data_IF_474274809954
#
_entry.id   IF_474274809954
#
_cell.length_a   1.000
_cell.length_b   1.000
_cell.length_c   1.000
_cell.angle_alpha   90.00
_cell.angle_beta   90.00
_cell.angle_gamma   90.00
#
_symmetry.space_group_name_H-M   'P 1'
#
loop_
_entity.id
_entity.type
_entity.pdbx_description
1 polymer ?
#
# COMPACT_ATOMS: atom_id res chain seq x y z
N UNK A 1 46.67 12.45 -11.92
CA UNK A 1 46.12 11.10 -11.89
C UNK A 1 47.17 10.66 -10.43
N UNK A 2 48.39 10.72 -11.26
CA UNK A 2 49.25 10.33 -10.47
C UNK A 2 49.58 10.57 -8.99
N UNK A 3 49.06 11.62 -8.32
CA UNK A 3 49.07 11.88 -6.86
C UNK A 3 47.88 10.88 -6.11
N UNK A 4 46.62 10.85 -6.51
CA UNK A 4 45.23 10.53 -6.23
C UNK A 4 45.88 8.76 -6.39
N UNK A 5 46.39 8.25 -6.88
CA UNK A 5 47.09 6.72 -6.77
C UNK A 5 47.73 6.84 -6.09
N UNK A 6 48.70 7.20 -5.75
CA UNK A 6 49.96 7.13 -4.86
C UNK A 6 49.32 7.02 -2.80
N UNK A 7 47.85 8.19 -2.96
CA UNK A 7 47.48 8.20 -1.66
C UNK A 7 46.48 6.86 -1.80
N UNK A 8 45.86 6.79 -2.67
CA UNK A 8 45.01 5.47 -2.63
C UNK A 8 45.73 4.20 -2.09
N UNK A 9 46.67 4.06 -3.01
CA UNK A 9 47.91 2.67 -2.71
C UNK A 9 48.35 2.97 -0.72
N UNK A 10 48.94 3.50 -0.36
CA UNK A 10 48.77 4.09 0.96
C UNK A 10 47.94 3.59 1.76
N UNK A 11 46.53 4.19 1.65
CA UNK A 11 45.60 3.98 2.48
C UNK A 11 45.20 2.27 1.70
N UNK A 12 44.89 1.90 1.22
CA UNK A 12 44.67 0.47 0.85
C UNK A 12 45.79 -0.57 1.69
N UNK A 13 47.26 0.18 1.54
CA UNK A 13 48.05 -0.67 2.02
C UNK A 13 47.78 -0.71 3.35
N UNK A 14 47.50 0.37 4.15
CA UNK A 14 47.37 0.77 5.47
C UNK A 14 46.08 -0.02 6.17
N UNK A 15 45.33 -0.23 5.32
CA UNK A 15 43.88 -0.63 5.80
C UNK A 15 44.35 -2.42 5.97
N UNK A 16 44.73 -2.91 4.62
CA UNK A 16 45.25 -4.31 4.66
C UNK A 16 45.55 -4.70 5.52
N UNK A 17 47.38 -3.81 6.20
CA UNK A 17 48.15 -4.59 7.01
C UNK A 17 47.20 -3.97 8.26
N UNK A 18 46.48 -3.77 8.42
CA UNK A 18 45.39 -3.86 9.97
C UNK A 18 43.96 -4.95 9.83
N UNK A 19 43.81 -5.57 8.69
CA UNK A 19 42.94 -6.56 8.31
C UNK A 19 43.84 -7.68 8.50
N UNK A 20 44.92 -7.91 8.15
CA UNK A 20 45.75 -8.68 8.13
C UNK A 20 46.11 -9.14 9.33
N UNK A 21 46.45 -7.89 10.09
CA UNK A 21 46.55 -8.38 11.73
C UNK A 21 45.49 -8.87 12.66
N UNK A 22 44.24 -8.99 12.43
CA UNK A 22 43.36 -9.50 12.86
C UNK A 22 42.37 -9.96 11.91
N UNK A 23 42.16 -11.12 11.27
CA UNK A 23 41.37 -11.15 10.24
C UNK A 23 40.16 -12.01 10.51
N UNK A 24 39.86 -12.37 11.90
CA UNK A 24 38.77 -12.86 12.16
C UNK A 24 37.87 -11.63 13.11
N UNK A 25 38.43 -10.53 13.58
CA UNK A 25 37.27 -9.67 13.96
C UNK A 25 36.85 -9.13 12.48
N UNK A 26 37.52 -8.78 11.14
CA UNK A 26 36.96 -8.54 9.88
C UNK A 26 35.73 -9.54 9.80
N UNK A 27 35.74 -10.31 9.82
CA UNK A 27 34.82 -11.42 9.49
C UNK A 27 33.48 -11.39 10.80
N UNK A 28 33.20 -11.38 11.87
CA UNK A 28 32.89 -11.43 12.59
C UNK A 28 31.86 -10.34 12.67
N UNK A 29 32.19 -9.22 12.88
CA UNK A 29 31.94 -7.41 12.62
C UNK A 29 30.62 -7.50 11.83
N UNK A 30 30.74 -6.98 10.20
CA UNK A 30 29.90 -7.31 9.03
C UNK A 30 28.58 -8.65 9.07
N UNK A 31 29.01 -9.88 9.40
CA UNK A 31 28.29 -10.43 9.77
C UNK A 31 27.25 -10.48 11.00
N UNK A 32 27.97 -9.98 11.62
CA UNK A 32 26.80 -9.27 13.33
C UNK A 32 26.48 -8.54 12.83
N UNK A 33 26.52 -7.09 12.34
CA UNK A 33 26.22 -6.40 11.56
C UNK A 33 24.99 -6.44 10.71
N UNK A 34 25.22 -7.30 9.83
CA UNK A 34 24.23 -7.99 8.40
C UNK A 34 23.15 -8.72 9.39
N UNK A 35 23.54 -9.11 10.09
CA UNK A 35 22.14 -9.68 11.21
C UNK A 35 21.38 -9.14 12.16
N UNK A 36 22.10 -7.94 12.59
CA UNK A 36 21.01 -7.00 13.00
C UNK A 36 20.94 -5.81 12.51
N UNK A 37 21.11 -5.69 10.96
CA UNK A 37 20.29 -5.07 10.52
C UNK A 37 19.00 -6.19 9.24
N UNK A 38 19.19 -6.60 9.20
CA UNK A 38 18.42 -8.11 9.18
C UNK A 38 17.29 -8.46 9.87
N UNK A 39 17.10 -7.99 11.32
CA UNK A 39 16.28 -8.05 12.14
C UNK A 39 14.91 -7.22 11.72
N UNK A 40 15.91 -5.18 11.24
CA UNK A 40 14.96 -4.42 10.87
C UNK A 40 14.02 -5.22 9.82
N UNK A 41 13.99 -6.20 9.08
CA UNK A 41 12.77 -6.65 8.15
C UNK A 41 11.81 -7.48 8.77
N UNK A 42 11.54 -7.55 10.11
CA UNK A 42 10.56 -7.85 10.73
C UNK A 42 9.60 -7.14 11.18
N UNK A 43 9.97 -6.31 11.28
CA UNK A 43 8.82 -4.69 10.84
C UNK A 43 8.46 -4.03 9.92
N UNK A 44 8.75 -4.84 8.84
CA UNK A 44 8.38 -4.11 7.46
C UNK A 44 7.03 -3.68 6.92
N UNK A 45 6.44 -2.50 7.67
CA UNK A 45 4.73 -2.67 7.04
C UNK A 45 4.62 -2.73 5.54
N UNK A 46 3.67 -3.40 5.43
CA UNK A 46 3.13 -3.67 4.16
C UNK A 46 2.07 -3.11 3.53
N UNK A 47 2.48 -2.25 2.73
CA UNK A 47 1.40 -0.80 2.34
C UNK A 47 0.63 -2.18 0.78
N UNK A 48 -0.83 -3.01 1.15
CA UNK A 48 -1.47 -3.25 -0.01
C UNK A 48 -2.40 -2.37 -1.12
N UNK A 49 -2.28 -0.78 -0.55
CA UNK A 49 -3.06 -0.18 -1.46
C UNK A 49 -2.41 0.46 -2.68
N UNK A 50 -3.34 -0.25 -3.92
CA UNK A 50 -2.49 0.33 -4.46
C UNK A 50 -2.53 2.06 -4.89
N UNK A 51 -4.08 2.41 -4.84
CA UNK A 51 -3.83 4.15 -4.25
C UNK A 51 -3.13 4.60 -3.74
N UNK A 52 -2.65 4.77 -2.94
CA UNK A 52 -1.04 4.38 -2.39
C UNK A 52 0.43 4.40 -2.83
N UNK A 53 0.52 3.57 -3.30
CA UNK A 53 1.69 2.58 -4.09
C UNK A 53 1.91 3.68 -5.60
N UNK A 54 0.44 4.15 -6.34
CA UNK A 54 0.77 4.52 -7.30
C UNK A 54 0.45 6.02 -7.60
N UNK A 55 -0.02 6.71 -6.51
CA UNK A 55 -0.33 7.94 -6.28
C UNK A 55 0.62 8.84 -5.12
N UNK A 56 1.11 10.20 -5.43
CA UNK A 56 2.05 10.82 -4.82
C UNK A 56 1.11 11.57 -3.33
N UNK A 57 1.82 11.13 -2.42
CA UNK A 57 1.58 11.51 -1.25
C UNK A 57 0.96 12.95 -0.61
N UNK A 58 1.47 13.83 -1.44
CA UNK A 58 1.89 15.15 -1.40
C UNK A 58 0.96 15.85 -2.60
N UNK A 59 0.86 14.87 -3.13
CA UNK A 59 -0.44 15.49 -4.55
C UNK A 59 -1.23 16.92 -4.22
N UNK A 60 -2.10 18.13 -5.11
CA UNK A 60 -2.70 18.71 -4.64
C UNK A 60 -3.90 18.64 -4.57
N UNK A 61 -4.34 17.37 -5.38
CA UNK A 61 -5.56 16.69 -5.82
C UNK A 61 -5.84 15.76 -3.76
N UNK A 62 -4.33 15.33 -3.32
CA UNK A 62 -5.04 14.87 -2.04
C UNK A 62 -4.84 16.08 -0.66
N UNK A 63 -4.85 17.22 -1.02
CA UNK A 63 -4.69 18.07 -0.28
C UNK A 63 -6.34 18.41 -0.21
N UNK A 64 -6.57 18.63 -1.82
CA UNK A 64 -8.67 18.81 -1.81
C UNK A 64 -9.18 17.76 -1.21
N UNK A 65 -9.00 16.51 -1.12
CA UNK A 65 -9.15 15.52 -0.54
C UNK A 65 -10.17 15.46 0.79
N UNK A 66 -8.72 16.35 1.52
CA UNK A 66 -8.49 16.34 2.91
C UNK A 66 -9.34 17.12 3.43
N UNK A 67 -9.23 18.66 2.74
CA UNK A 67 -10.72 19.80 3.05
C UNK A 67 -11.79 18.94 2.37
N UNK A 68 -12.08 18.43 1.82
CA UNK A 68 -13.48 17.85 1.02
C UNK A 68 -14.15 16.26 2.52
N UNK A 69 -12.64 15.92 3.21
CA UNK A 69 -13.13 14.42 3.79
C UNK A 69 -13.83 15.16 5.75
N UNK A 70 -12.35 16.59 5.57
CA UNK A 70 -12.98 17.23 6.73
C UNK A 70 -14.16 18.13 6.53
N UNK A 71 -14.82 18.45 5.41
CA UNK A 71 -16.48 19.12 5.70
C UNK A 71 -17.55 18.01 5.11
N UNK A 72 -16.78 17.06 5.26
CA UNK A 72 -18.34 16.18 4.55
C UNK A 72 -17.44 14.91 5.44
N UNK A 73 -17.54 14.54 6.61
CA UNK A 73 -16.83 13.21 7.27
C UNK A 73 -17.96 12.30 6.93
N UNK A 74 -17.31 10.87 5.93
CA UNK A 74 -17.53 9.94 5.90
C UNK A 74 -17.85 8.93 6.99
N UNK A 75 -18.77 9.34 8.23
CA UNK A 75 -19.40 8.30 8.91
C UNK A 75 -19.84 7.02 8.78
N UNK A 76 -18.97 6.08 9.28
CA UNK A 76 -19.62 4.77 8.75
C UNK A 76 -20.91 4.04 9.10
N UNK A 77 -21.87 5.23 9.92
CA UNK A 77 -22.66 4.65 10.55
C UNK A 77 -23.90 4.71 9.51
N UNK A 78 -24.28 5.73 8.50
CA UNK A 78 -24.83 5.34 7.30
C UNK A 78 -25.18 5.62 6.43
N UNK A 79 -25.85 4.04 5.93
CA UNK A 79 -26.03 3.33 4.60
C UNK A 79 -25.53 4.38 3.25
N UNK A 80 -24.89 3.74 2.68
CA UNK A 80 -23.82 3.92 1.40
C UNK A 80 -25.08 4.98 0.59
N UNK A 81 -24.31 6.33 -0.06
CA UNK A 81 -25.03 7.29 -0.87
C UNK A 81 -24.67 7.49 -1.98
N UNK A 82 -24.83 7.39 -3.37
CA UNK A 82 -24.34 7.44 -4.50
C UNK A 82 -23.88 8.93 -4.96
N UNK A 83 -24.59 9.64 -4.62
CA UNK A 83 -24.54 10.92 -4.58
C UNK A 83 -23.15 11.67 -3.77
N UNK A 84 -22.73 11.06 -2.87
CA UNK A 84 -21.45 11.15 -1.71
C UNK A 84 -19.87 10.70 -2.40
N UNK A 85 -19.76 9.88 -3.79
CA UNK A 85 -18.59 9.74 -3.96
C UNK A 85 -17.49 10.97 -4.48
N UNK A 86 -16.97 10.86 -3.48
CA UNK A 86 -15.74 12.25 -3.34
C UNK A 86 -14.63 11.03 -3.43
N UNK A 87 -14.53 10.37 -2.68
CA UNK A 87 -13.75 9.15 -2.33
C UNK A 87 -14.16 7.61 -2.94
N UNK A 88 -13.18 6.99 -3.75
CA UNK A 88 -13.34 5.87 -4.09
C UNK A 88 -13.28 5.12 -3.09
N UNK A 89 -13.09 5.03 -1.98
CA UNK A 89 -13.27 4.12 -0.69
C UNK A 89 -14.59 3.51 -0.48
N UNK A 90 -14.28 2.28 -0.34
CA UNK A 90 -15.90 1.98 0.25
C UNK A 90 -16.45 1.46 -1.07
N UNK A 91 -16.12 1.77 -1.84
CA UNK A 91 -17.38 1.04 -3.39
C UNK A 91 -17.63 -0.14 -4.02
N UNK A 92 -18.52 -0.54 -3.81
CA UNK A 92 -18.26 -2.24 -4.98
C UNK A 92 -18.77 -1.37 -6.27
N UNK A 93 -18.54 -1.90 -7.09
CA UNK A 93 -19.64 -1.90 -8.48
C UNK A 93 -19.87 -3.10 -8.73
N UNK A 94 -20.88 -3.43 -8.93
CA UNK A 94 -21.65 -4.70 -9.76
C UNK A 94 -21.64 -4.71 -11.20
N UNK A 95 -21.60 -5.25 -12.31
CA UNK A 95 -21.43 -5.59 -13.44
C UNK A 95 -22.26 -6.22 -13.89
N UNK A 96 -24.00 -6.74 -14.24
CA UNK A 96 -24.80 -7.12 -14.49
C UNK A 96 -24.67 -7.72 -16.25
N UNK A 97 -24.62 -9.06 -16.43
CA UNK A 97 -24.92 -8.76 -18.09
C UNK A 97 -25.79 -10.18 -18.34
N UNK A 98 -26.82 -9.93 -19.13
CA UNK A 98 -27.32 -11.33 -19.72
C UNK A 98 -26.74 -12.14 -20.56
N UNK A 99 -27.13 -13.41 -19.42
CA UNK A 99 -26.35 -14.66 -20.31
C UNK A 99 -26.12 -15.05 -21.77
N UNK A 100 -27.74 -14.91 -22.38
CA UNK A 100 -28.37 -14.71 -24.10
C UNK A 100 -27.82 -13.06 -24.42
N UNK A 101 -27.32 -12.25 -24.20
CA UNK A 101 -27.21 -11.08 -25.17
C UNK A 101 -28.66 -10.04 -24.88
N UNK A 102 -29.50 -10.88 -24.04
CA UNK A 102 -31.14 -10.22 -24.33
C UNK A 102 -31.17 -8.29 -23.45
N UNK A 103 -32.05 -7.86 -24.32
CA UNK A 103 -32.23 -6.68 -23.50
C UNK A 103 -32.50 -6.58 -21.95
N UNK A 104 -31.70 -5.78 -21.19
CA UNK A 104 -31.55 -5.56 -19.54
C UNK A 104 -32.29 -4.69 -19.10
N UNK A 105 -33.27 -3.82 -19.91
CA UNK A 105 -34.19 -2.99 -19.54
C UNK A 105 -35.54 -3.77 -19.40
N UNK A 106 -35.70 -5.18 -20.02
CA UNK A 106 -36.80 -5.82 -19.62
C UNK A 106 -37.53 -5.78 -17.97
N UNK A 107 -38.46 -5.40 -17.89
CA UNK A 107 -39.01 -5.35 -16.64
C UNK A 107 -38.76 -6.65 -15.35
N UNK A 108 -38.61 -7.72 -16.02
CA UNK A 108 -37.67 -8.71 -15.61
C UNK A 108 -36.44 -8.64 -14.91
N UNK A 109 -35.58 -8.52 -15.42
CA UNK A 109 -34.07 -8.02 -15.33
C UNK A 109 -33.90 -6.67 -14.27
N UNK A 110 -34.98 -6.25 -14.83
CA UNK A 110 -34.72 -4.91 -13.90
C UNK A 110 -35.01 -5.21 -12.52
N UNK A 111 -36.04 -5.83 -12.10
CA UNK A 111 -36.52 -6.18 -10.88
C UNK A 111 -35.20 -7.49 -10.06
N UNK A 112 -34.25 -8.14 -10.70
CA UNK A 112 -34.14 -8.93 -10.43
C UNK A 112 -32.43 -8.34 -9.91
N UNK A 113 -31.99 -6.91 -10.83
CA UNK A 113 -30.87 -5.76 -10.32
C UNK A 113 -31.32 -5.03 -8.93
N UNK A 114 -32.35 -4.55 -8.93
CA UNK A 114 -33.06 -4.12 -7.81
C UNK A 114 -33.18 -4.75 -6.79
N UNK A 115 -33.47 -5.98 -6.84
CA UNK A 115 -33.90 -7.26 -5.47
C UNK A 115 -32.02 -7.58 -5.36
N UNK A 116 -30.96 -7.68 -6.26
CA UNK A 116 -29.16 -7.60 -6.09
C UNK A 116 -28.76 -6.37 -5.40
N UNK A 117 -29.25 -5.65 -5.91
CA UNK A 117 -28.53 -3.95 -5.30
C UNK A 117 -29.14 -3.63 -4.09
N UNK A 118 -30.49 -4.11 -3.45
CA UNK A 118 -31.27 -4.16 -2.00
C UNK A 118 -30.17 -5.44 -1.07
N UNK A 119 -29.71 -6.55 -1.52
CA UNK A 119 -29.13 -8.09 -1.11
C UNK A 119 -28.02 -7.34 -0.89
N UNK A 120 -27.30 -6.46 -1.54
CA UNK A 120 -25.99 -5.89 -1.38
C UNK A 120 -25.76 -5.17 -0.46
N UNK A 121 -26.63 -4.18 -0.40
CA UNK A 121 -26.46 -3.18 0.39
C UNK A 121 -26.96 -3.41 1.84
N UNK A 122 -28.04 -4.24 1.96
CA UNK A 122 -28.33 -4.34 3.26
C UNK A 122 -27.74 -5.85 4.18
N UNK A 123 -27.72 -6.64 2.96
CA UNK A 123 -26.77 -8.11 3.80
C UNK A 123 -25.67 -8.32 4.07
N UNK A 124 -25.10 -7.14 3.07
CA UNK A 124 -23.28 -7.73 2.72
C UNK A 124 -22.85 -6.75 3.91
N UNK A 125 -22.19 -7.15 5.07
CA UNK A 125 -21.28 -6.17 5.46
C UNK A 125 -19.64 -6.54 5.52
N UNK A 126 -19.25 -5.53 5.11
CA UNK A 126 -17.74 -5.70 5.52
C UNK A 126 -16.84 -5.80 7.00
N UNK A 127 -16.43 -6.75 7.28
CA UNK A 127 -15.94 -7.03 8.78
C UNK A 127 -14.75 -6.69 7.84
N UNK A 128 -14.20 -5.35 8.81
CA UNK A 128 -12.62 -5.12 9.19
C UNK A 128 -12.16 -6.04 10.15
N UNK A 129 -11.68 -7.48 9.48
CA UNK A 129 -10.49 -8.02 10.18
C UNK A 129 -9.17 -7.79 9.96
N UNK A 130 -8.75 -7.25 10.70
CA UNK A 130 -7.37 -7.10 11.08
C UNK A 130 -6.65 -6.19 10.39
N UNK A 131 -7.25 -4.67 10.66
CA UNK A 131 -5.91 -3.51 9.98
C UNK A 131 -5.27 -3.00 11.67
N UNK A 132 -5.22 -3.49 12.85
CA UNK A 132 -4.94 -2.86 14.08
C UNK A 132 -4.11 -4.10 15.10
N UNK A 133 -3.75 -5.37 14.14
CA UNK A 133 -2.55 -5.95 14.49
C UNK A 133 -1.24 -6.10 13.91
N UNK A 134 -0.11 -5.62 14.60
CA UNK A 134 0.86 -5.35 13.39
C UNK A 134 1.14 -3.52 12.47
#
# INVERSE_FOLDING_TARGET
MEFFEANLRRLSERYARIVYRNPAWFVVVPVVVGIALSTGLLFLNKYDNALYLYTPLNGQAKQEERVFESFWPTTKQYSFSPSKIFNGKGQCHLYVKSKNGSNLLTPKYLLAIEELNRYVTEDIQVSNSLFYLF
#
